data_IF_843754446914
#
_entry.id   IF_843754446914
#
_cell.length_a   1.000
_cell.length_b   1.000
_cell.length_c   1.000
_cell.angle_alpha   90.00
_cell.angle_beta   90.00
_cell.angle_gamma   90.00
#
_symmetry.space_group_name_H-M   'P 1'
#
loop_
_entity.id
_entity.type
_entity.pdbx_description
1 polymer ?
#
# COMPACT_ATOMS: atom_id res chain seq x y z
N UNK A 1 3.10 30.07 -1.60
CA UNK A 1 2.75 28.66 -2.46
C UNK A 1 3.75 27.62 -1.50
N UNK A 2 2.65 26.73 -1.44
CA UNK A 2 3.76 25.48 -0.10
C UNK A 2 4.42 24.43 -1.38
N UNK A 3 5.52 24.40 -0.72
CA UNK A 3 5.91 23.19 -1.51
C UNK A 3 5.29 22.16 -1.66
N UNK A 4 4.79 21.60 -2.94
CA UNK A 4 4.33 20.29 -2.72
C UNK A 4 5.50 19.09 -2.86
N UNK A 5 6.19 19.00 -2.41
CA UNK A 5 7.73 18.15 -2.21
C UNK A 5 7.98 17.81 -0.69
N UNK A 6 7.17 18.50 0.27
CA UNK A 6 6.96 17.48 1.69
C UNK A 6 5.99 16.84 2.12
N UNK A 7 5.14 16.75 1.55
CA UNK A 7 3.89 15.97 1.91
C UNK A 7 4.47 13.85 2.53
N UNK A 8 4.69 14.11 3.78
CA UNK A 8 4.92 12.51 4.35
C UNK A 8 3.98 11.72 4.52
N UNK A 9 3.69 10.17 4.22
CA UNK A 9 2.92 9.48 4.46
C UNK A 9 2.95 10.18 5.81
N UNK A 10 2.05 10.20 6.92
CA UNK A 10 1.49 9.86 8.26
C UNK A 10 1.44 8.57 9.18
N UNK A 11 2.73 8.12 9.41
CA UNK A 11 2.13 6.90 10.48
C UNK A 11 2.49 6.42 11.65
N UNK A 12 1.58 5.86 12.14
CA UNK A 12 1.31 5.52 13.67
C UNK A 12 1.91 4.04 13.83
N UNK A 13 2.98 3.92 14.84
CA UNK A 13 3.21 2.42 15.23
C UNK A 13 3.37 2.67 16.88
N UNK A 14 2.61 1.82 17.17
CA UNK A 14 2.09 1.36 18.46
C UNK A 14 2.35 0.03 18.96
N UNK A 15 2.80 0.03 20.14
CA UNK A 15 2.59 -1.99 20.73
C UNK A 15 1.81 -1.63 22.07
N UNK A 16 0.82 -2.60 21.71
CA UNK A 16 -0.10 -2.94 22.71
C UNK A 16 0.76 -4.55 23.53
N UNK A 17 0.37 -4.38 24.42
CA UNK A 17 0.74 -5.91 25.60
C UNK A 17 -0.63 -6.15 25.59
N UNK A 18 -0.59 -7.48 25.24
CA UNK A 18 -2.11 -8.27 25.74
C UNK A 18 -1.69 -8.91 26.84
N UNK A 19 -1.15 -8.45 27.90
CA UNK A 19 -0.96 -9.28 29.34
C UNK A 19 -2.11 -9.51 30.01
N UNK A 20 -3.03 -8.96 29.95
CA UNK A 20 -4.36 -9.16 30.93
C UNK A 20 -5.12 -10.75 29.95
N UNK A 21 -4.79 -10.89 28.59
CA UNK A 21 -5.86 -11.93 27.95
C UNK A 21 -4.86 -13.10 27.90
N UNK A 22 -3.54 -12.83 27.38
CA UNK A 22 -2.53 -14.24 26.70
C UNK A 22 -1.57 -13.70 27.66
N UNK A 23 -1.26 -13.80 28.68
CA UNK A 23 0.09 -13.38 29.69
C UNK A 23 1.39 -12.55 29.25
N UNK A 24 1.96 -13.00 29.84
CA UNK A 24 3.79 -12.28 29.29
C UNK A 24 3.73 -12.42 27.77
N UNK A 25 3.59 -12.71 26.24
CA UNK A 25 4.36 -13.58 25.80
C UNK A 25 3.52 -12.82 24.48
N UNK A 26 2.26 -12.12 24.75
CA UNK A 26 1.57 -11.54 23.11
C UNK A 26 1.68 -10.09 23.32
N UNK A 27 2.15 -9.59 22.43
CA UNK A 27 2.70 -8.47 21.75
C UNK A 27 1.99 -8.17 20.44
N UNK A 28 1.19 -7.14 20.70
CA UNK A 28 0.50 -6.44 19.12
C UNK A 28 1.14 -5.24 18.71
N UNK A 29 1.71 -5.05 17.58
CA UNK A 29 1.84 -4.06 16.71
C UNK A 29 0.87 -3.54 16.19
N UNK A 30 0.16 -2.21 16.21
CA UNK A 30 -0.43 -1.35 15.57
C UNK A 30 0.54 -0.46 14.75
N UNK A 31 -0.30 -0.55 13.45
CA UNK A 31 0.12 0.20 12.40
C UNK A 31 -0.28 1.50 11.77
N UNK A 32 -0.85 2.55 12.23
CA UNK A 32 -2.25 2.88 11.46
C UNK A 32 -1.47 3.78 10.58
N UNK A 33 -1.85 3.46 9.34
CA UNK A 33 -1.30 3.59 7.42
C UNK A 33 -2.36 4.93 7.66
N UNK A 34 -1.82 6.41 6.64
CA UNK A 34 -2.64 7.22 5.72
C UNK A 34 -3.91 6.73 4.41
N UNK A 35 -4.62 7.25 4.58
CA UNK A 35 -5.83 6.74 3.34
C UNK A 35 -5.02 7.91 2.27
N UNK A 36 -4.34 8.94 2.46
CA UNK A 36 -3.69 9.84 1.25
C UNK A 36 -2.59 9.96 0.65
N UNK A 37 -2.38 9.06 -0.68
CA UNK A 37 -0.88 9.66 -1.40
C UNK A 37 -0.64 10.46 -1.95
N UNK A 38 0.52 11.35 -1.12
CA UNK A 38 1.43 12.33 -1.60
C UNK A 38 1.50 12.69 -3.44
N UNK A 39 1.38 13.59 -3.65
CA UNK A 39 1.52 13.62 -5.46
C UNK A 39 2.99 13.25 -5.78
N UNK A 40 3.85 13.72 -5.04
CA UNK A 40 5.26 13.46 -5.24
C UNK A 40 5.66 11.95 -5.13
N UNK A 41 5.06 11.14 -4.61
CA UNK A 41 5.36 10.28 -4.35
C UNK A 41 4.50 8.88 -5.34
N UNK A 42 3.21 9.24 -6.01
CA UNK A 42 2.58 8.98 -6.94
C UNK A 42 3.61 8.64 -8.49
N UNK A 43 4.56 9.42 -8.81
CA UNK A 43 4.85 9.03 -9.65
C UNK A 43 6.49 8.16 -9.56
N UNK A 44 6.91 7.90 -8.30
CA UNK A 44 7.65 7.22 -8.35
C UNK A 44 7.05 5.42 -7.70
N UNK A 45 5.75 5.76 -7.05
CA UNK A 45 4.66 4.46 -7.33
C UNK A 45 4.25 3.80 -8.97
N UNK A 46 4.45 4.66 -9.93
CA UNK A 46 3.77 4.37 -11.08
C UNK A 46 5.14 4.03 -11.99
N UNK A 47 6.56 4.14 -12.12
CA UNK A 47 7.67 4.05 -12.25
C UNK A 47 8.15 2.52 -11.66
N UNK A 48 7.94 2.60 -10.06
CA UNK A 48 8.33 1.09 -9.41
C UNK A 48 7.02 0.17 -10.41
N UNK A 49 6.12 0.23 -9.87
CA UNK A 49 4.60 -0.58 -10.73
C UNK A 49 5.13 -0.90 -11.86
N UNK A 50 5.52 -0.42 -12.75
CA UNK A 50 5.66 -0.64 -14.07
C UNK A 50 6.96 -1.69 -14.48
N UNK A 51 7.97 -1.43 -13.27
CA UNK A 51 9.31 -2.11 -13.59
C UNK A 51 8.96 -3.69 -12.80
N UNK A 52 7.98 -3.93 -12.27
CA UNK A 52 7.65 -5.05 -11.85
C UNK A 52 7.12 -6.19 -12.53
N UNK A 53 7.26 -7.60 -12.74
CA UNK A 53 7.01 -8.68 -13.05
C UNK A 53 5.75 -8.72 -12.41
N UNK A 54 5.05 -8.69 -11.26
CA UNK A 54 3.88 -9.01 -11.08
C UNK A 54 4.14 -8.00 -9.65
N UNK A 55 2.96 -7.43 -9.55
CA UNK A 55 2.01 -6.57 -8.61
C UNK A 55 0.97 -7.39 -7.60
N UNK A 56 0.95 -7.45 -6.48
CA UNK A 56 0.55 -7.86 -5.20
C UNK A 56 0.46 -6.37 -4.70
N UNK A 57 -1.11 -6.11 -4.74
CA UNK A 57 -1.08 -4.87 -3.35
C UNK A 57 -0.67 -4.39 -1.63
N UNK A 58 -0.49 -5.93 -1.72
CA UNK A 58 0.00 -5.89 -0.18
C UNK A 58 1.56 -5.40 -0.08
N UNK A 59 2.31 -5.80 -0.79
CA UNK A 59 3.63 -5.45 -1.18
C UNK A 59 3.96 -3.87 -1.52
N UNK A 60 3.16 -3.30 -2.23
CA UNK A 60 2.92 -1.91 -2.51
C UNK A 60 3.05 -1.06 -0.72
N UNK A 61 1.68 -1.47 -0.44
CA UNK A 61 1.42 -1.09 0.82
C UNK A 61 2.23 -1.13 2.39
N UNK A 62 2.85 -2.15 2.18
CA UNK A 62 4.26 -2.22 3.15
C UNK A 62 4.68 -1.50 2.86
N UNK A 63 5.63 -1.27 1.34
CA UNK A 63 6.76 -0.80 1.16
C UNK A 63 6.68 1.04 1.20
N UNK A 64 5.38 1.54 0.94
CA UNK A 64 5.63 2.92 0.90
C UNK A 64 4.22 3.14 2.14
N UNK A 65 4.43 2.13 2.73
CA UNK A 65 3.42 2.57 4.28
C UNK A 65 1.78 3.28 3.92
N UNK A 66 1.24 2.97 2.93
CA UNK A 66 0.27 3.39 2.52
C UNK A 66 -0.82 2.37 2.79
N UNK A 67 -2.45 1.91 3.26
CA UNK A 67 -3.33 1.55 3.38
C UNK A 67 -3.66 0.46 2.00
N UNK A 68 -3.69 -0.45 2.28
CA UNK A 68 -4.09 -1.76 1.43
C UNK A 68 -5.12 -1.25 0.28
N UNK A 69 -5.93 -0.67 1.04
CA UNK A 69 -7.46 -0.20 0.15
C UNK A 69 -6.84 0.83 -0.71
N UNK A 70 -6.29 1.73 -0.48
CA UNK A 70 -6.20 3.03 -1.33
C UNK A 70 -5.01 2.05 -2.14
N UNK A 71 -4.02 1.83 -2.08
CA UNK A 71 -2.96 0.66 -3.14
C UNK A 71 -4.02 0.03 -3.88
N UNK A 72 -5.39 -0.63 -3.55
CA UNK A 72 -6.12 -1.56 -4.74
C UNK A 72 -7.11 -0.63 -5.51
N UNK A 73 -7.32 0.76 -4.77
CA UNK A 73 -8.04 2.05 -5.51
C UNK A 73 -7.16 2.49 -6.79
N UNK A 74 -5.39 2.56 -6.59
CA UNK A 74 -5.01 3.17 -7.09
C UNK A 74 -4.66 2.20 -8.47
N UNK A 75 -4.39 0.58 -8.17
CA UNK A 75 -4.21 -0.20 -9.21
C UNK A 75 -5.31 -0.44 -9.62
N UNK A 76 -6.75 -0.08 -9.45
CA UNK A 76 -7.87 -0.46 -10.03
C UNK A 76 -7.84 0.76 -10.69
N UNK A 77 -7.29 1.87 -10.86
CA UNK A 77 -7.16 2.95 -11.32
C UNK A 77 -6.74 2.96 -12.74
N UNK A 78 -5.16 2.27 -13.00
CA UNK A 78 -3.81 1.83 -13.16
C UNK A 78 -4.63 0.81 -14.85
N UNK A 79 -5.47 0.02 -14.00
CA UNK A 79 -5.81 -1.04 -15.02
C UNK A 79 -7.12 -0.45 -15.70
N UNK A 80 -7.40 0.21 -15.44
CA UNK A 80 -8.83 1.46 -16.24
C UNK A 80 -7.89 2.07 -17.48
N UNK A 81 -6.93 2.65 -17.02
CA UNK A 81 -5.88 3.40 -17.60
C UNK A 81 -5.24 2.04 -18.30
N UNK A 82 -5.03 0.87 -18.41
CA UNK A 82 -4.51 0.42 -19.73
C UNK A 82 -2.65 0.29 -19.30
N UNK A 83 -2.18 0.52 -18.12
CA UNK A 83 -1.28 0.82 -17.24
C UNK A 83 -0.63 -1.16 -16.83
N UNK A 84 -1.62 -1.56 -16.65
CA UNK A 84 -1.76 -2.83 -15.75
C UNK A 84 -3.08 -3.92 -16.65
N UNK A 85 -2.67 -5.15 -16.00
CA UNK A 85 -3.97 -5.84 -16.14
C UNK A 85 -3.94 -6.88 -15.05
N UNK A 86 -5.20 -7.66 -14.21
CA UNK A 86 -4.98 -8.09 -13.53
C UNK A 86 -4.48 -9.73 -14.48
N UNK A 87 -3.99 -10.05 -13.53
CA UNK A 87 -3.22 -11.53 -14.07
C UNK A 87 -4.97 -12.34 -13.98
N UNK A 88 -5.40 -13.34 -13.44
CA UNK A 88 -6.65 -14.03 -13.12
C UNK A 88 -7.46 -13.01 -12.00
N UNK A 89 -8.86 -12.59 -12.71
CA UNK A 89 -9.62 -12.39 -12.15
C UNK A 89 -10.58 -13.50 -10.96
N UNK A 90 -10.32 -14.69 -10.93
CA UNK A 90 -11.16 -15.64 -10.70
C UNK A 90 -10.16 -16.19 -8.96
N UNK A 91 -9.23 -14.94 -8.61
CA UNK A 91 -8.35 -15.19 -7.78
C UNK A 91 -8.66 -14.09 -6.76
N UNK A 92 -8.97 -15.24 -5.38
CA UNK A 92 -9.03 -14.22 -4.06
C UNK A 92 -7.77 -13.15 -4.04
N UNK A 93 -6.87 -13.26 -4.39
CA UNK A 93 -5.45 -12.29 -4.51
C UNK A 93 -5.46 -11.75 -5.65
N UNK A 94 -5.82 -10.59 -5.50
CA UNK A 94 -5.21 -10.01 -7.17
C UNK A 94 -4.04 -9.49 -7.12
N UNK A 95 -3.53 -9.80 -8.52
CA UNK A 95 -2.23 -10.12 -8.85
C UNK A 95 -2.22 -9.35 -10.37
N UNK A 96 -1.36 -8.21 -10.52
CA UNK A 96 -1.63 -7.34 -11.31
C UNK A 96 -0.28 -7.61 -11.63
N UNK A 97 -0.25 -7.53 -13.30
CA UNK A 97 1.20 -7.49 -14.02
C UNK A 97 1.05 -5.78 -15.01
N UNK A 98 2.23 -5.53 -15.45
CA UNK A 98 2.50 -4.34 -16.53
C UNK A 98 2.24 -4.51 -17.68
N UNK A 99 1.29 -3.89 -18.93
CA UNK A 99 1.00 -4.00 -20.12
C UNK A 99 2.17 -4.38 -20.95
#
# INVERSE_FOLDING_TARGET
MLSDKDDKVLVKKDTINLRRKYGRSKKINIIERDAFIPKGMIEDLKKEILNKKAILPADIAVKYDIRVSTVKLLLEQYEKDGLIKLLDPSLKLKIYVPI
#
